data_IF_722052628082
#
_entry.id   IF_722052628082
#
_cell.length_a   1.000
_cell.length_b   1.000
_cell.length_c   1.000
_cell.angle_alpha   90.00
_cell.angle_beta   90.00
_cell.angle_gamma   90.00
#
_symmetry.space_group_name_H-M   'P 1'
#
loop_
_entity.id
_entity.type
_entity.pdbx_description
1 polymer ?
#
# COMPACT_ATOMS: atom_id res chain seq x y z
N UNK A 1 -68.37 -20.08 36.76
CA UNK A 1 -67.18 -20.64 37.41
C UNK A 1 -66.31 -21.04 36.66
N UNK A 2 -64.89 -20.81 36.36
CA UNK A 2 -63.80 -21.47 35.78
C UNK A 2 -62.92 -21.71 36.37
N UNK A 3 -61.74 -22.72 36.74
CA UNK A 3 -61.00 -23.46 37.54
C UNK A 3 -59.74 -22.55 37.80
N UNK A 4 -59.38 -21.82 38.96
CA UNK A 4 -58.43 -20.84 39.20
C UNK A 4 -57.32 -22.50 39.85
N UNK A 5 -57.10 -23.41 38.92
CA UNK A 5 -56.26 -24.26 38.93
C UNK A 5 -54.85 -24.09 38.02
N UNK A 6 -55.07 -23.46 36.83
CA UNK A 6 -54.34 -23.32 36.04
C UNK A 6 -52.76 -22.44 35.76
N UNK A 7 -53.47 -21.18 36.49
CA UNK A 7 -52.33 -20.00 37.05
C UNK A 7 -51.13 -20.28 37.90
N UNK A 8 -50.45 -21.40 38.54
CA UNK A 8 -50.27 -21.85 39.58
C UNK A 8 -49.00 -22.34 38.82
N UNK A 9 -48.88 -23.29 37.73
CA UNK A 9 -48.27 -24.40 37.13
C UNK A 9 -47.54 -23.04 36.21
N UNK A 10 -47.53 -22.33 35.65
CA UNK A 10 -47.19 -21.43 34.45
C UNK A 10 -46.42 -20.94 35.32
N UNK A 11 -46.61 -20.17 36.14
CA UNK A 11 -45.27 -19.34 37.03
C UNK A 11 -44.16 -19.42 37.54
N UNK A 12 -44.10 -21.18 37.94
CA UNK A 12 -43.32 -21.82 38.26
C UNK A 12 -42.11 -22.07 37.22
N UNK A 13 -42.71 -22.14 36.17
CA UNK A 13 -42.20 -22.77 34.80
C UNK A 13 -41.52 -21.60 34.07
N UNK A 14 -42.35 -20.73 34.49
CA UNK A 14 -41.13 -19.67 33.85
C UNK A 14 -39.96 -18.83 34.93
N UNK A 15 -39.98 -19.19 35.43
CA UNK A 15 -39.38 -18.66 36.92
C UNK A 15 -37.93 -19.63 36.85
N UNK A 16 -38.22 -20.89 36.74
CA UNK A 16 -37.40 -21.78 36.66
C UNK A 16 -36.43 -21.87 35.01
N UNK A 17 -37.09 -21.20 33.79
CA UNK A 17 -36.47 -21.07 32.78
C UNK A 17 -35.50 -19.46 33.00
N UNK A 18 -36.27 -18.49 33.40
CA UNK A 18 -35.41 -17.53 34.17
C UNK A 18 -34.56 -17.61 34.33
N UNK A 19 -34.35 -18.83 35.00
CA UNK A 19 -33.21 -18.93 36.18
C UNK A 19 -31.94 -19.98 35.47
N UNK A 20 -32.58 -20.73 34.90
CA UNK A 20 -31.74 -21.55 33.85
C UNK A 20 -30.80 -20.77 32.80
N UNK A 21 -31.86 -19.53 31.86
CA UNK A 21 -31.50 -18.71 31.49
C UNK A 21 -30.44 -17.88 32.43
N UNK A 22 -30.17 -17.48 33.01
CA UNK A 22 -29.97 -16.58 33.99
C UNK A 22 -28.55 -17.33 34.25
N UNK A 23 -28.78 -18.55 34.93
CA UNK A 23 -27.23 -19.48 34.82
C UNK A 23 -26.63 -20.20 33.76
N UNK A 24 -27.32 -19.90 32.23
CA UNK A 24 -26.98 -20.58 31.03
C UNK A 24 -25.75 -19.05 31.06
N UNK A 25 -26.46 -17.68 31.39
CA UNK A 25 -25.97 -16.27 30.81
C UNK A 25 -24.82 -15.77 32.05
N UNK A 26 -24.64 -16.36 33.09
CA UNK A 26 -23.75 -16.39 34.17
C UNK A 26 -22.60 -17.79 34.42
N UNK A 27 -23.13 -18.23 33.44
CA UNK A 27 -21.57 -19.35 32.84
C UNK A 27 -20.51 -18.28 32.56
N UNK A 28 -19.66 -18.55 33.32
CA UNK A 28 -18.71 -17.77 32.92
C UNK A 28 -17.86 -18.54 31.42
N UNK A 29 -17.59 -17.39 30.34
CA UNK A 29 -17.51 -17.94 29.01
C UNK A 29 -15.88 -18.60 28.94
N UNK A 30 -15.76 -20.20 29.11
CA UNK A 30 -14.69 -20.72 29.35
C UNK A 30 -13.64 -20.33 28.46
N UNK A 31 -13.54 -19.06 27.94
CA UNK A 31 -12.81 -18.64 26.55
C UNK A 31 -12.00 -17.70 27.89
N UNK A 32 -11.58 -17.52 29.43
CA UNK A 32 -10.72 -17.20 30.14
C UNK A 32 -9.54 -18.17 30.31
N UNK A 33 -9.32 -18.67 29.16
CA UNK A 33 -7.76 -18.94 28.66
C UNK A 33 -7.68 -17.55 29.10
N UNK A 34 -6.31 -17.90 29.20
CA UNK A 34 -5.58 -16.65 29.49
C UNK A 34 -5.26 -16.23 28.12
N UNK A 35 -5.29 -15.23 27.60
CA UNK A 35 -5.90 -14.91 26.32
C UNK A 35 -4.29 -14.21 26.03
N UNK A 36 -3.28 -15.46 24.95
CA UNK A 36 -2.05 -14.50 24.66
C UNK A 36 -2.20 -13.19 23.93
N UNK A 37 -1.10 -12.63 24.71
CA UNK A 37 -0.89 -11.06 23.88
C UNK A 37 0.88 -11.02 23.48
N UNK A 38 0.64 -10.06 22.93
CA UNK A 38 1.82 -9.61 22.17
C UNK A 38 2.04 -7.51 22.27
N UNK A 39 2.78 -7.50 22.21
CA UNK A 39 3.54 -5.88 22.25
C UNK A 39 4.62 -5.78 21.64
N UNK A 40 4.87 -4.58 20.74
CA UNK A 40 6.30 -4.62 20.28
C UNK A 40 6.79 -3.39 21.22
N UNK A 41 8.10 -3.09 21.66
CA UNK A 41 9.16 -2.05 21.58
C UNK A 41 8.90 -0.92 20.82
N UNK A 42 7.82 -0.21 20.28
CA UNK A 42 7.53 1.00 20.01
C UNK A 42 8.86 1.92 19.95
N UNK A 43 9.72 1.93 18.56
CA UNK A 43 10.23 3.69 18.78
C UNK A 43 9.81 4.75 18.27
N UNK A 44 10.04 5.93 18.87
CA UNK A 44 9.68 7.44 18.67
C UNK A 44 10.08 7.42 16.85
N UNK A 45 9.47 7.95 16.06
CA UNK A 45 9.72 8.07 14.71
C UNK A 45 8.78 9.29 14.10
N UNK A 46 8.59 9.34 12.76
CA UNK A 46 7.40 10.10 12.35
C UNK A 46 6.57 8.88 11.64
N UNK A 47 5.77 9.94 11.42
CA UNK A 47 3.99 8.95 11.54
C UNK A 47 4.36 8.04 10.67
N UNK A 48 5.32 7.88 9.81
CA UNK A 48 5.02 6.79 8.94
C UNK A 48 5.85 5.98 9.08
N UNK A 49 6.79 6.06 10.42
CA UNK A 49 7.58 5.02 10.90
C UNK A 49 6.53 4.26 12.16
N UNK A 50 5.68 4.82 12.73
CA UNK A 50 4.82 4.41 13.68
C UNK A 50 3.82 3.74 13.00
N UNK A 51 3.53 4.34 11.85
CA UNK A 51 2.06 3.24 11.53
C UNK A 51 2.57 1.98 10.91
N UNK A 52 3.87 1.73 10.21
CA UNK A 52 4.82 0.29 10.05
C UNK A 52 4.80 -0.51 11.56
N UNK A 53 5.37 0.43 12.93
CA UNK A 53 5.72 -0.56 13.95
C UNK A 53 4.05 -0.77 13.92
N UNK A 54 2.92 -0.04 13.91
CA UNK A 54 1.56 -0.56 14.81
C UNK A 54 1.06 -1.37 13.91
N UNK A 55 1.15 -1.37 12.51
CA UNK A 55 0.41 -2.06 11.32
C UNK A 55 1.27 -3.66 11.59
N UNK A 56 2.87 -3.66 12.00
CA UNK A 56 3.02 -4.54 12.04
C UNK A 56 2.93 -5.55 12.69
N UNK A 57 2.52 -4.65 14.36
CA UNK A 57 2.16 -5.81 15.78
C UNK A 57 0.99 -6.55 15.23
N UNK A 58 0.01 -4.87 15.03
CA UNK A 58 -1.35 -5.74 14.42
C UNK A 58 -1.43 -7.24 13.32
N UNK A 59 -0.84 -7.04 12.23
CA UNK A 59 -0.53 -8.22 11.56
C UNK A 59 0.20 -9.44 12.18
N UNK A 60 1.32 -8.93 12.48
CA UNK A 60 2.13 -10.18 13.59
C UNK A 60 1.34 -10.62 14.51
N UNK A 61 0.56 -9.86 15.31
CA UNK A 61 -0.40 -10.28 15.88
C UNK A 61 -1.75 -11.30 15.46
N UNK A 62 -2.36 -10.99 14.73
CA UNK A 62 -3.31 -11.20 13.50
C UNK A 62 -2.88 -13.04 13.16
N UNK A 63 -1.02 -13.01 12.75
CA UNK A 63 -0.30 -14.20 12.21
C UNK A 63 -0.41 -15.12 13.17
N UNK A 64 0.31 -14.81 14.74
CA UNK A 64 0.51 -15.84 15.15
C UNK A 64 -0.79 -16.13 16.70
N UNK A 65 -1.92 -15.19 16.17
CA UNK A 65 -3.24 -15.70 17.22
C UNK A 65 -3.03 -14.82 18.75
N UNK A 66 -2.41 -13.83 18.32
CA UNK A 66 -2.32 -12.98 20.05
C UNK A 66 -3.15 -12.03 19.76
N UNK A 67 -3.41 -11.42 21.01
CA UNK A 67 -4.02 -9.85 21.36
C UNK A 67 -2.87 -8.87 21.05
N UNK A 68 -2.71 -7.80 20.57
CA UNK A 68 -2.02 -6.68 19.97
C UNK A 68 -2.37 -5.53 21.67
N UNK A 69 -1.31 -5.55 21.89
CA UNK A 69 -1.25 -5.00 23.21
C UNK A 69 -0.42 -3.75 23.20
N UNK A 70 -0.71 -2.41 23.71
CA UNK A 70 0.47 -1.31 23.65
C UNK A 70 0.28 -0.71 25.32
N UNK A 71 1.36 -1.02 26.00
CA UNK A 71 1.40 -0.75 27.37
C UNK A 71 2.22 0.60 27.27
N UNK A 72 1.63 1.48 27.80
CA UNK A 72 1.74 2.88 28.05
C UNK A 72 2.60 3.41 29.01
N UNK A 73 3.63 2.50 29.60
CA UNK A 73 4.47 2.72 30.37
C UNK A 73 5.84 2.34 29.87
N UNK A 74 5.82 1.41 28.96
CA UNK A 74 6.90 1.13 28.08
C UNK A 74 7.29 2.30 26.85
N UNK A 75 5.74 2.83 26.44
CA UNK A 75 6.17 3.61 25.20
C UNK A 75 5.37 4.81 25.12
N UNK A 76 5.88 5.54 26.66
CA UNK A 76 5.70 6.65 26.91
C UNK A 76 5.35 7.86 26.00
N UNK A 77 6.58 7.58 24.96
CA UNK A 77 6.70 8.99 24.12
C UNK A 77 6.27 8.30 22.76
N UNK A 78 6.07 7.44 22.53
CA UNK A 78 4.95 7.29 21.10
C UNK A 78 3.63 7.11 21.51
N UNK A 79 3.37 7.37 22.67
CA UNK A 79 1.77 7.39 23.09
C UNK A 79 1.51 8.55 23.37
N UNK A 80 2.47 9.77 23.82
CA UNK A 80 2.23 11.37 23.36
C UNK A 80 2.19 11.59 22.12
N UNK A 81 2.64 11.17 21.26
CA UNK A 81 3.14 11.29 19.85
C UNK A 81 1.96 10.73 18.91
N UNK A 82 0.91 9.33 19.25
CA UNK A 82 -0.05 8.69 18.89
C UNK A 82 -1.33 8.96 19.43
N UNK A 83 -1.30 9.83 20.54
CA UNK A 83 -2.06 10.74 21.12
C UNK A 83 -2.38 11.90 20.94
N UNK A 84 -1.56 12.37 20.25
CA UNK A 84 -1.82 13.92 19.71
C UNK A 84 -2.10 13.76 18.22
N UNK A 85 -1.99 12.83 17.40
CA UNK A 85 -2.19 12.55 16.07
C UNK A 85 -2.88 11.27 15.43
N UNK A 86 -2.45 9.99 16.17
CA UNK A 86 -3.25 9.23 15.61
C UNK A 86 -4.58 8.62 16.39
N UNK A 87 -5.03 8.93 17.37
CA UNK A 87 -6.19 8.90 18.05
C UNK A 87 -6.74 10.06 17.75
N UNK A 88 -6.63 10.87 16.98
CA UNK A 88 -7.65 12.10 17.04
C UNK A 88 -8.09 11.79 15.58
N UNK A 89 -6.89 12.03 14.75
CA UNK A 89 -7.03 11.32 13.35
C UNK A 89 -7.46 9.92 12.16
N UNK A 90 -6.75 9.45 12.94
CA UNK A 90 -6.80 7.76 12.85
C UNK A 90 -7.28 7.03 13.94
N UNK A 91 -8.83 7.04 14.35
CA UNK A 91 -8.96 6.35 15.99
C UNK A 91 -9.02 4.62 15.69
N UNK A 92 -9.36 4.83 14.65
CA UNK A 92 -9.89 3.13 14.24
C UNK A 92 -8.48 2.49 14.47
N UNK A 93 -7.47 2.64 14.70
CA UNK A 93 -6.07 2.17 14.69
C UNK A 93 -5.70 1.77 15.96
N UNK A 94 -6.51 2.62 16.91
CA UNK A 94 -6.31 2.25 17.87
C UNK A 94 -6.97 1.58 19.04
N UNK A 95 -8.39 1.29 18.39
CA UNK A 95 -9.32 0.19 18.52
C UNK A 95 -8.95 -1.09 18.53
N UNK A 96 -7.87 -1.68 17.66
CA UNK A 96 -7.35 -2.73 17.60
C UNK A 96 -6.61 -2.83 18.28
N UNK A 97 -5.71 -2.31 19.18
CA UNK A 97 -5.48 -2.66 20.13
C UNK A 97 -6.20 -2.83 21.79
N UNK A 98 -5.41 -4.17 22.60
CA UNK A 98 -5.72 -3.70 24.61
C UNK A 98 -4.70 -2.44 24.26
N UNK A 99 -5.08 -1.25 24.78
CA UNK A 99 -4.26 -0.02 25.68
C UNK A 99 -4.12 -1.11 27.31
N UNK A 100 -3.12 -0.93 28.27
CA UNK A 100 -2.72 -1.19 29.42
C UNK A 100 -1.93 -0.03 30.06
N UNK A 101 -1.47 -0.37 31.57
CA UNK A 101 -1.16 0.07 32.34
C UNK A 101 -0.50 -0.42 33.04
N UNK A 102 0.66 -0.86 32.54
CA UNK A 102 2.08 -1.91 33.39
C UNK A 102 3.10 -1.75 33.60
N UNK A 103 3.78 -2.09 34.80
CA UNK A 103 5.02 -1.74 35.13
C UNK A 103 5.86 -2.01 33.85
N UNK A 104 6.98 -1.28 33.44
CA UNK A 104 7.94 -1.43 32.31
C UNK A 104 8.72 -3.27 32.33
N UNK A 105 7.93 -3.88 31.45
CA UNK A 105 8.14 -4.93 31.28
C UNK A 105 9.89 -5.32 29.77
N UNK A 106 10.85 -5.76 30.53
CA UNK A 106 11.79 -6.36 29.20
C UNK A 106 11.56 -7.26 28.42
N UNK A 107 12.15 -6.81 26.86
CA UNK A 107 11.73 -7.33 25.79
C UNK A 107 12.28 -9.03 26.27
N UNK A 108 11.21 -10.04 25.66
CA UNK A 108 11.57 -11.50 25.92
C UNK A 108 11.76 -12.56 24.42
N UNK A 109 11.46 -11.44 23.09
CA UNK A 109 11.04 -11.80 21.60
C UNK A 109 11.93 -10.82 21.32
N UNK A 110 11.86 -11.18 19.64
CA UNK A 110 12.99 -10.28 18.78
C UNK A 110 12.34 -10.74 17.50
N UNK A 111 12.28 -9.97 16.70
CA UNK A 111 12.09 -9.76 15.35
C UNK A 111 12.57 -8.95 14.66
N UNK A 112 13.15 -9.05 13.32
CA UNK A 112 13.21 -8.30 12.38
C UNK A 112 14.58 -7.10 12.87
N UNK A 113 15.53 -7.92 13.45
CA UNK A 113 17.08 -7.15 13.91
C UNK A 113 17.76 -6.99 12.73
N UNK A 114 18.04 -8.21 11.85
CA UNK A 114 18.91 -7.89 10.93
C UNK A 114 19.52 -6.98 10.17
N UNK A 115 18.12 -6.23 9.09
CA UNK A 115 17.77 -4.92 8.93
C UNK A 115 16.84 -4.11 8.70
N UNK A 116 16.62 -3.07 9.12
CA UNK A 116 15.16 -2.36 9.18
C UNK A 116 14.58 -2.51 8.49
N UNK A 117 14.70 -3.58 6.96
CA UNK A 117 13.39 -3.62 6.36
C UNK A 117 13.26 -5.50 6.24
N UNK A 118 14.12 -5.91 6.96
CA UNK A 118 14.03 -7.52 6.93
C UNK A 118 12.48 -7.84 7.48
N UNK A 119 12.43 -9.36 6.42
CA UNK A 119 10.96 -10.01 6.96
C UNK A 119 11.55 -11.22 7.47
N UNK A 120 11.03 -11.37 9.20
CA UNK A 120 11.01 -12.94 9.13
C UNK A 120 9.71 -13.60 9.43
N UNK A 121 9.65 -14.65 8.99
CA UNK A 121 8.36 -15.26 9.11
C UNK A 121 7.82 -15.33 10.59
N UNK A 122 6.71 -14.56 11.63
CA UNK A 122 6.21 -14.57 12.36
C UNK A 122 5.98 -16.45 13.11
N UNK A 123 5.05 -16.87 12.03
CA UNK A 123 4.81 -18.20 12.71
C UNK A 123 5.79 -19.00 13.16
N UNK A 124 7.24 -19.54 11.93
CA UNK A 124 8.20 -19.63 12.38
C UNK A 124 9.14 -19.18 13.50
N UNK A 125 9.23 -17.70 13.37
CA UNK A 125 10.07 -17.34 14.80
C UNK A 125 9.46 -17.54 15.93
N UNK A 126 7.73 -17.59 16.40
CA UNK A 126 7.70 -17.58 17.34
C UNK A 126 6.92 -19.12 17.84
N UNK A 127 7.24 -19.90 16.99
CA UNK A 127 6.51 -21.62 16.53
C UNK A 127 6.86 -21.58 18.44
N UNK A 128 7.87 -21.78 18.81
CA UNK A 128 8.29 -22.07 20.28
C UNK A 128 7.73 -21.57 21.34
N UNK A 129 7.39 -20.37 21.16
CA UNK A 129 6.57 -19.22 22.22
C UNK A 129 5.21 -19.91 22.99
N UNK A 130 5.48 -20.32 24.41
CA UNK A 130 4.55 -20.51 25.07
C UNK A 130 4.11 -20.09 25.84
N UNK A 131 4.89 -18.82 26.70
CA UNK A 131 4.51 -17.50 26.95
C UNK A 131 3.54 -16.79 26.86
N UNK A 132 2.22 -16.76 27.56
CA UNK A 132 1.11 -15.93 27.75
C UNK A 132 1.40 -14.30 27.40
N UNK A 133 2.80 -13.50 27.93
CA UNK A 133 2.86 -12.25 27.28
C UNK A 133 3.81 -12.23 26.09
N UNK A 134 4.18 -11.56 25.81
CA UNK A 134 5.02 -11.18 24.51
C UNK A 134 5.62 -10.17 24.38
N UNK A 135 6.63 -9.32 24.90
CA UNK A 135 7.25 -8.20 24.65
C UNK A 135 8.68 -8.12 23.50
N UNK A 136 8.22 -7.84 22.43
CA UNK A 136 9.38 -8.19 21.31
C UNK A 136 9.80 -6.16 20.62
N UNK A 137 11.03 -7.10 20.84
CA UNK A 137 12.01 -6.10 20.27
C UNK A 137 12.36 -6.24 18.52
N UNK A 138 12.36 -4.91 18.01
CA UNK A 138 12.88 -5.03 16.80
C UNK A 138 13.31 -4.12 15.90
N UNK A 139 14.07 -4.23 15.07
CA UNK A 139 14.06 -2.83 14.09
C UNK A 139 13.34 -2.14 13.32
N UNK A 140 12.05 -1.14 13.78
CA UNK A 140 11.13 -0.14 12.67
C UNK A 140 10.22 -1.23 12.14
N UNK A 141 10.23 -2.43 11.96
CA UNK A 141 8.92 -3.51 11.46
C UNK A 141 8.47 -2.97 10.44
N UNK A 142 9.65 -3.05 9.14
CA UNK A 142 9.42 -1.90 8.15
C UNK A 142 8.84 -2.64 6.90
N UNK A 143 8.78 -3.93 7.32
CA UNK A 143 7.94 -4.54 5.89
C UNK A 143 6.49 -5.10 5.97
N UNK A 144 6.52 -4.75 4.78
CA UNK A 144 4.62 -4.95 4.32
C UNK A 144 3.81 -6.48 4.64
N UNK A 145 5.44 -7.36 4.29
CA UNK A 145 4.63 -8.56 4.49
C UNK A 145 3.72 -9.27 6.14
N UNK A 146 4.20 -8.09 7.06
CA UNK A 146 4.36 -8.21 8.36
C UNK A 146 2.37 -8.42 8.19
N UNK A 147 1.71 -7.43 7.42
CA UNK A 147 0.24 -6.80 7.88
C UNK A 147 -0.10 -7.02 6.23
N UNK A 148 0.50 -7.46 5.29
CA UNK A 148 -0.23 -7.48 4.07
C UNK A 148 -1.57 -7.62 3.90
N UNK A 149 -1.96 -8.91 4.65
CA UNK A 149 -3.21 -9.41 4.64
C UNK A 149 -4.03 -9.01 5.39
N UNK A 150 -3.97 -7.49 6.14
CA UNK A 150 -4.76 -6.96 6.48
C UNK A 150 -4.89 -5.07 5.52
N UNK A 151 -4.67 -5.51 4.14
CA UNK A 151 -4.53 -4.42 3.55
C UNK A 151 -6.18 -3.53 3.75
N UNK A 152 -7.28 -4.40 2.98
CA UNK A 152 -8.69 -3.86 3.01
C UNK A 152 -8.94 -2.83 4.23
N UNK A 153 -8.60 -3.76 5.06
CA UNK A 153 -8.66 -2.76 6.44
C UNK A 153 -8.08 -1.47 7.11
N UNK A 154 -6.92 -1.60 6.82
CA UNK A 154 -5.68 -1.04 7.04
C UNK A 154 -6.65 0.50 5.82
N UNK A 155 -6.62 0.08 4.87
CA UNK A 155 -7.20 1.66 4.04
C UNK A 155 -8.66 1.86 4.88
N UNK A 156 -9.13 1.05 5.36
CA UNK A 156 -10.44 1.76 6.16
C UNK A 156 -9.88 2.42 7.42
N UNK A 157 -8.35 1.66 7.87
CA UNK A 157 -9.05 2.61 9.54
C UNK A 157 -7.66 3.49 9.43
N UNK A 158 -7.08 4.17 7.95
CA UNK A 158 -7.09 5.21 7.39
C UNK A 158 -7.41 6.34 6.50
N UNK A 159 -8.85 5.90 6.49
CA UNK A 159 -9.39 6.86 5.59
C UNK A 159 -9.37 8.36 6.85
N UNK A 160 -9.38 7.88 7.94
CA UNK A 160 -9.46 8.89 8.86
C UNK A 160 -10.73 9.45 9.70
N UNK A 161 -10.84 10.76 9.99
CA UNK A 161 -12.39 10.77 11.40
C UNK A 161 -12.94 11.88 9.83
N UNK A 162 -14.00 11.99 10.26
CA UNK A 162 -15.08 13.27 9.20
C UNK A 162 -14.09 14.53 8.64
N UNK A 163 -13.29 14.97 10.12
CA UNK A 163 -12.71 16.38 10.11
C UNK A 163 -11.83 16.18 9.19
N UNK A 164 -10.73 15.06 9.22
CA UNK A 164 -9.58 15.08 9.00
C UNK A 164 -9.81 14.30 7.28
N UNK A 165 -10.73 14.00 6.56
CA UNK A 165 -11.56 13.97 5.42
C UNK A 165 -11.95 15.04 4.96
N UNK A 166 -12.51 15.76 5.61
CA UNK A 166 -12.86 17.37 5.05
C UNK A 166 -11.73 18.20 4.76
N UNK A 167 -11.24 18.35 5.85
CA UNK A 167 -9.68 19.04 5.72
C UNK A 167 -9.15 18.83 4.39
N UNK A 168 -8.82 17.44 4.28
CA UNK A 168 -8.05 16.94 2.46
C UNK A 168 -9.09 17.52 1.60
N UNK A 169 -10.53 17.40 2.17
CA UNK A 169 -11.05 17.76 0.78
C UNK A 169 -11.22 19.31 0.34
N UNK A 170 -11.12 20.01 1.29
CA UNK A 170 -11.19 21.74 1.34
C UNK A 170 -9.67 22.29 0.67
N UNK A 171 -8.92 20.98 0.25
CA UNK A 171 -7.06 21.35 -0.21
C UNK A 171 -7.65 21.56 -1.71
N UNK A 172 -9.12 21.41 -2.18
CA UNK A 172 -9.20 21.47 -3.55
C UNK A 172 -10.69 21.90 -3.79
N UNK A 173 -10.35 22.67 -4.86
CA UNK A 173 -12.00 23.47 -5.36
C UNK A 173 -12.62 22.18 -6.01
N UNK A 174 -14.28 22.36 -5.59
CA UNK A 174 -14.88 21.27 -6.51
C UNK A 174 -14.40 21.11 -7.69
N UNK A 175 -14.48 22.05 -8.61
CA UNK A 175 -14.10 21.59 -9.86
C UNK A 175 -12.32 21.02 -9.94
N UNK A 176 -11.99 20.39 -9.13
CA UNK A 176 -10.48 20.19 -9.27
C UNK A 176 -10.36 18.78 -8.21
N UNK A 177 -11.43 18.41 -7.75
CA UNK A 177 -11.66 16.98 -7.26
C UNK A 177 -11.23 15.76 -8.20
N UNK A 178 -12.08 16.08 -9.67
CA UNK A 178 -12.47 14.46 -10.38
C UNK A 178 -10.99 14.96 -11.57
N UNK A 179 -10.12 15.63 -11.25
CA UNK A 179 -8.55 15.36 -12.21
C UNK A 179 -7.87 14.50 -11.82
N UNK A 180 -7.61 13.82 -13.28
CA UNK A 180 -6.17 12.89 -12.51
C UNK A 180 -5.24 13.45 -12.20
N UNK A 181 -4.97 12.65 -10.98
CA UNK A 181 -3.83 13.42 -10.16
C UNK A 181 -2.47 12.28 -9.51
N UNK A 182 -1.11 12.84 -9.97
CA UNK A 182 -0.13 12.58 -10.09
C UNK A 182 0.41 13.05 -9.14
N UNK A 183 0.53 11.81 -7.48
CA UNK A 183 1.29 12.64 -6.27
C UNK A 183 2.64 12.17 -6.87
N UNK A 184 3.40 13.38 -6.49
CA UNK A 184 5.09 13.02 -6.41
C UNK A 184 5.31 13.60 -4.88
N UNK A 185 5.91 12.42 -3.90
CA UNK A 185 6.58 12.79 -2.67
C UNK A 185 8.12 12.86 -2.94
N UNK A 186 8.49 13.84 -2.46
CA UNK A 186 9.88 14.41 -1.95
C UNK A 186 10.64 14.67 -1.02
N UNK A 187 11.52 14.09 -0.60
CA UNK A 187 12.41 14.85 0.76
C UNK A 187 13.42 15.67 0.43
N UNK A 188 13.93 16.88 1.12
CA UNK A 188 14.87 17.50 1.06
C UNK A 188 15.87 17.64 2.23
N UNK A 189 15.39 17.16 2.94
CA UNK A 189 16.40 17.38 4.28
C UNK A 189 17.52 16.69 4.16
N UNK A 190 18.78 17.46 4.49
CA UNK A 190 19.88 17.00 4.68
C UNK A 190 19.73 15.13 5.63
N UNK A 191 19.74 14.19 4.89
CA UNK A 191 20.02 13.33 5.46
C UNK A 191 19.19 13.41 7.34
N UNK A 192 17.95 12.93 7.26
CA UNK A 192 17.83 12.59 8.61
C UNK A 192 18.59 10.84 7.95
N UNK A 193 19.15 10.12 9.04
CA UNK A 193 19.87 9.26 9.23
C UNK A 193 19.18 8.05 8.33
N UNK A 194 18.32 8.33 7.89
CA UNK A 194 17.26 7.17 7.55
C UNK A 194 16.66 7.29 5.89
N UNK A 195 17.18 8.32 5.28
CA UNK A 195 16.88 8.40 3.84
C UNK A 195 18.02 9.73 2.70
N UNK A 196 17.83 9.77 1.83
CA UNK A 196 19.11 10.40 1.12
C UNK A 196 17.98 11.45 0.32
N UNK A 197 18.56 12.89 -0.16
CA UNK A 197 18.01 13.99 -0.43
C UNK A 197 17.35 13.63 -1.89
N UNK A 198 16.13 13.87 -2.66
CA UNK A 198 15.41 13.84 -3.96
C UNK A 198 16.50 14.10 -5.01
N UNK A 199 17.10 13.41 -5.47
CA UNK A 199 17.87 13.74 -6.91
C UNK A 199 16.89 14.89 -8.23
N UNK A 200 17.08 15.93 -7.87
CA UNK A 200 15.64 17.09 -8.53
C UNK A 200 16.51 16.29 -10.35
N UNK A 201 17.40 16.13 -10.50
CA UNK A 201 17.31 16.43 -12.20
C UNK A 201 16.53 14.73 -12.40
N UNK A 202 16.84 13.89 -11.94
CA UNK A 202 15.87 12.55 -12.06
C UNK A 202 14.63 12.59 -11.18
N UNK A 203 14.44 13.44 -10.64
CA UNK A 203 12.22 13.54 -10.45
C UNK A 203 12.27 14.18 -11.40
N UNK A 204 12.56 14.85 -12.18
CA UNK A 204 11.85 16.23 -13.38
C UNK A 204 11.86 14.74 -14.55
N UNK A 205 13.33 14.16 -14.90
CA UNK A 205 13.26 13.09 -16.07
C UNK A 205 12.04 12.16 -15.52
N UNK A 206 11.93 11.51 -14.90
CA UNK A 206 10.48 10.77 -14.38
C UNK A 206 9.40 11.02 -14.41
N UNK A 207 8.95 12.13 -13.81
CA UNK A 207 7.54 13.38 -13.91
C UNK A 207 7.37 13.61 -15.16
N UNK A 208 8.42 14.04 -16.20
CA UNK A 208 8.21 14.38 -17.22
C UNK A 208 8.16 12.73 -18.49
N UNK A 209 8.16 11.62 -18.01
CA UNK A 209 7.84 10.73 -18.42
C UNK A 209 5.94 10.32 -18.14
N UNK A 210 5.97 10.41 -17.00
CA UNK A 210 5.03 10.31 -16.15
C UNK A 210 3.73 11.06 -16.84
N UNK A 211 4.02 12.63 -17.03
CA UNK A 211 3.05 13.24 -17.58
C UNK A 211 2.89 13.31 -19.08
N UNK A 212 3.60 12.63 -19.93
CA UNK A 212 3.63 12.52 -21.12
C UNK A 212 2.59 11.25 -21.34
N UNK A 213 2.84 10.13 -20.42
CA UNK A 213 1.69 8.99 -20.84
C UNK A 213 0.20 9.31 -20.19
N UNK A 214 0.32 10.43 -18.82
CA UNK A 214 -0.84 10.31 -18.58
C UNK A 214 -1.83 11.98 -19.57
N UNK A 215 -0.99 12.59 -19.69
CA UNK A 215 -1.99 13.56 -19.93
C UNK A 215 -2.44 13.28 -21.80
N UNK A 216 -1.58 12.03 -22.20
CA UNK A 216 -2.39 11.35 -24.00
C UNK A 216 -3.49 10.41 -23.31
N UNK A 217 -3.67 9.95 -21.90
CA UNK A 217 -5.05 9.27 -21.16
C UNK A 217 -5.79 9.64 -20.84
N UNK A 218 -5.89 11.41 -20.24
CA UNK A 218 -6.49 12.09 -19.39
C UNK A 218 -6.92 13.24 -20.11
N UNK A 219 -8.16 13.68 -20.17
CA UNK A 219 -7.92 15.46 -20.33
C UNK A 219 -7.73 16.22 -19.71
N UNK A 220 -7.75 16.26 -18.29
CA UNK A 220 -7.31 16.67 -16.85
C UNK A 220 -6.87 16.16 -15.93
N UNK A 221 -5.07 16.28 -16.06
CA UNK A 221 -4.36 16.21 -15.14
C UNK A 221 -3.70 17.09 -14.20
N UNK A 222 -3.39 16.86 -13.11
CA UNK A 222 -2.95 17.79 -11.94
C UNK A 222 -1.42 16.92 -11.43
N UNK A 223 -0.72 17.54 -11.20
CA UNK A 223 0.44 17.09 -10.18
C UNK A 223 0.43 17.71 -9.23
N UNK A 224 0.61 16.97 -8.51
CA UNK A 224 0.55 17.49 -6.81
C UNK A 224 1.72 17.32 -5.68
N UNK A 225 2.42 18.29 -5.62
CA UNK A 225 3.97 18.05 -5.17
C UNK A 225 3.54 18.32 -3.63
N UNK A 226 4.19 17.20 -2.89
CA UNK A 226 4.37 16.79 -1.18
C UNK A 226 5.65 16.79 -1.26
N UNK A 227 6.25 17.65 0.13
CA UNK A 227 7.37 17.93 -0.03
C UNK A 227 7.36 19.07 1.31
N UNK A 228 8.50 19.02 2.13
CA UNK A 228 8.33 19.48 3.67
C UNK A 228 9.50 20.95 2.96
N UNK A 229 9.70 20.90 2.04
CA UNK A 229 10.82 22.93 1.11
C UNK A 229 9.71 22.91 -0.03
N UNK A 230 9.10 23.83 0.33
CA UNK A 230 8.42 24.81 -0.92
C UNK A 230 9.30 25.09 -2.18
N UNK A 231 10.69 25.07 -2.05
CA UNK A 231 11.84 25.82 -3.12
C UNK A 231 11.66 24.18 -3.86
N UNK A 232 11.97 23.48 -3.55
CA UNK A 232 12.04 22.26 -4.76
C UNK A 232 10.50 21.96 -5.10
N UNK A 233 9.57 22.44 -4.44
CA UNK A 233 8.27 21.95 -5.64
C UNK A 233 7.91 22.70 -6.47
N UNK A 234 8.46 24.09 -6.12
CA UNK A 234 8.16 25.58 -7.04
C UNK A 234 9.82 24.99 -8.33
N UNK A 235 10.43 24.47 -8.06
CA UNK A 235 11.73 24.54 -8.78
C UNK A 235 11.44 23.01 -9.90
N UNK A 236 10.64 22.17 -9.61
CA UNK A 236 9.81 21.33 -10.18
C UNK A 236 8.47 21.66 -10.89
N UNK A 237 8.15 22.60 -10.87
CA UNK A 237 6.94 23.29 -11.41
C UNK A 237 7.50 23.83 -12.16
N UNK A 238 8.71 24.50 -12.02
CA UNK A 238 9.05 25.77 -12.95
C UNK A 238 10.15 25.05 -14.30
N UNK A 239 10.33 23.75 -13.97
CA UNK A 239 11.06 23.22 -14.95
C UNK A 239 10.82 23.41 -16.48
N UNK A 240 11.76 23.44 -17.23
CA UNK A 240 11.50 23.70 -18.48
C UNK A 240 11.28 22.41 -19.68
N UNK A 241 11.64 21.58 -19.01
CA UNK A 241 10.89 20.36 -19.19
C UNK A 241 9.71 20.40 -19.61
N UNK A 242 8.88 20.81 -18.68
CA UNK A 242 7.61 21.12 -18.70
C UNK A 242 6.79 22.02 -19.06
N UNK A 243 7.24 23.14 -19.98
CA UNK A 243 6.81 24.14 -20.64
C UNK A 243 5.78 23.99 -21.67
N UNK A 244 5.70 22.98 -22.53
CA UNK A 244 5.00 22.48 -23.85
C UNK A 244 3.58 21.81 -22.55
N UNK A 245 3.81 21.42 -21.69
CA UNK A 245 2.69 21.14 -20.83
C UNK A 245 1.27 21.86 -20.59
N UNK A 246 0.09 21.12 -20.35
CA UNK A 246 -1.01 22.42 -20.35
C UNK A 246 -1.72 21.40 -18.70
N UNK A 247 -1.38 21.21 -17.50
CA UNK A 247 -1.61 20.62 -16.47
C UNK A 247 -1.97 21.59 -15.21
N UNK A 248 -2.83 21.40 -14.16
CA UNK A 248 -3.00 21.89 -12.81
C UNK A 248 -1.66 21.72 -11.74
N UNK A 249 -1.22 22.67 -11.30
CA UNK A 249 -0.29 22.37 -10.16
C UNK A 249 -0.92 22.43 -8.75
N UNK A 250 -0.61 21.52 -8.05
CA UNK A 250 -1.13 21.78 -6.84
C UNK A 250 0.31 21.46 -5.37
N UNK A 251 0.36 21.99 -4.96
CA UNK A 251 1.15 22.41 -3.09
C UNK A 251 0.84 21.99 -2.34
N UNK A 252 1.44 20.72 -1.56
CA UNK A 252 0.88 20.17 -0.02
C UNK A 252 1.86 20.87 0.72
N UNK A 253 2.58 21.87 0.43
CA UNK A 253 3.69 22.39 1.62
C UNK A 253 2.59 22.98 2.30
N UNK A 254 3.26 22.84 3.69
CA UNK A 254 2.43 23.09 5.34
C UNK A 254 1.26 22.36 5.32
N UNK A 255 0.95 21.74 4.97
CA UNK A 255 -0.18 20.72 4.96
C UNK A 255 0.04 19.52 6.12
N UNK A 256 -0.81 19.50 6.96
CA UNK A 256 -0.11 18.48 8.29
C UNK A 256 -0.23 16.86 7.60
N UNK A 257 0.99 16.40 7.94
CA UNK A 257 1.55 14.97 7.22
C UNK A 257 -0.23 14.06 7.26
N UNK A 258 -1.06 13.58 8.51
CA UNK A 258 -2.09 13.14 8.51
C UNK A 258 -3.37 13.54 7.47
N UNK A 259 -3.40 14.58 7.05
CA UNK A 259 -4.47 15.09 6.27
C UNK A 259 -3.20 15.11 4.76
N UNK A 260 -2.25 15.12 4.08
CA UNK A 260 -1.52 14.47 3.46
C UNK A 260 -1.77 13.11 3.11
N UNK A 261 -1.22 12.18 3.89
CA UNK A 261 -1.86 10.26 3.90
C UNK A 261 -3.56 10.69 3.51
N UNK A 262 -4.41 11.13 4.41
CA UNK A 262 -5.99 11.26 3.93
C UNK A 262 -5.89 11.66 2.00
N UNK A 263 -5.26 12.86 2.16
CA UNK A 263 -5.41 13.72 0.40
C UNK A 263 -5.21 12.54 -0.41
N UNK A 264 -3.85 11.62 -0.45
CA UNK A 264 -3.52 10.27 -0.93
C UNK A 264 -4.34 9.31 -0.97
N UNK A 265 -5.04 8.90 0.32
CA UNK A 265 -6.64 7.73 -0.19
C UNK A 265 -7.76 8.41 -0.78
N UNK A 266 -7.72 9.80 -0.75
CA UNK A 266 -8.65 10.23 -1.41
C UNK A 266 -8.61 10.76 -3.49
N UNK A 267 -7.41 11.01 -3.51
CA UNK A 267 -7.15 11.58 -4.67
C UNK A 267 -6.00 11.48 -5.60
N UNK A 268 -4.67 10.82 -4.91
CA UNK A 268 -4.04 9.98 -6.00
C UNK A 268 -4.11 9.55 -6.73
N UNK A 269 -4.60 9.07 -7.82
CA UNK A 269 -4.79 8.23 -8.90
C UNK A 269 -3.17 7.28 -8.90
N UNK A 270 -2.00 8.28 -9.14
CA UNK A 270 -0.89 7.51 -9.26
C UNK A 270 0.10 8.33 -8.20
N UNK A 271 0.75 7.81 -7.55
CA UNK A 271 1.96 8.07 -6.51
C UNK A 271 3.60 8.09 -7.33
N UNK A 272 4.15 8.82 -7.21
CA UNK A 272 5.55 8.85 -7.74
C UNK A 272 6.38 9.11 -5.97
N UNK A 273 7.05 8.14 -6.02
CA UNK A 273 8.02 8.22 -4.59
C UNK A 273 9.79 8.63 -5.18
N UNK A 274 10.30 9.79 -5.23
CA UNK A 274 11.51 10.07 -5.18
C UNK A 274 12.26 9.69 -4.29
N UNK A 275 12.04 9.47 -3.43
CA UNK A 275 12.76 8.82 -2.14
C UNK A 275 12.05 7.36 -1.61
N UNK A 276 12.70 6.71 -2.39
CA UNK A 276 11.79 5.30 -2.45
C UNK A 276 11.85 4.46 -0.60
N UNK A 277 13.09 5.05 0.28
CA UNK A 277 13.51 4.62 1.76
C UNK A 277 12.32 5.81 2.16
N UNK A 278 11.36 6.41 2.04
CA UNK A 278 10.79 7.66 3.25
C UNK A 278 9.66 6.76 3.42
N UNK A 279 9.47 5.92 4.74
CA UNK A 279 8.26 5.63 5.24
C UNK A 279 6.77 6.38 4.92
N UNK A 280 7.03 7.58 5.03
CA UNK A 280 5.56 8.78 5.06
C UNK A 280 5.24 8.37 3.60
N UNK A 281 6.86 8.90 2.40
CA UNK A 281 6.06 8.06 0.62
C UNK A 281 5.74 7.16 0.85
N UNK A 282 6.53 5.89 1.36
CA UNK A 282 5.65 4.81 1.67
C UNK A 282 4.22 4.62 1.71
N UNK A 283 3.49 5.01 2.49
CA UNK A 283 2.34 5.32 2.81
C UNK A 283 1.95 5.97 2.38
N UNK A 284 2.13 6.82 1.36
CA UNK A 284 1.36 7.95 0.44
C UNK A 284 0.84 7.18 -0.58
N UNK A 285 1.75 6.44 -0.99
CA UNK A 285 1.83 5.18 -2.26
C UNK A 285 0.94 3.90 -1.59
N UNK A 286 0.99 3.48 -0.40
CA UNK A 286 0.20 1.86 -0.18
C UNK A 286 -1.38 2.42 0.04
N UNK A 287 -1.36 4.00 0.06
CA UNK A 287 -3.45 4.53 1.05
C UNK A 287 -3.41 4.77 -0.81
N UNK A 288 -2.78 4.99 -1.89
CA UNK A 288 -3.40 5.77 -2.66
C UNK A 288 -4.91 5.25 -3.01
N UNK A 289 -5.42 6.41 -4.23
CA UNK A 289 -6.62 6.52 -4.08
C UNK A 289 -7.59 5.19 -4.44
N UNK A 290 -7.02 3.98 -5.49
CA UNK A 290 -7.80 3.11 -5.50
C UNK A 290 -6.58 1.47 -5.02
N UNK A 291 -6.90 0.66 -4.72
CA UNK A 291 -6.44 -0.37 -4.29
C UNK A 291 -4.97 -0.68 -4.85
N UNK A 292 -5.42 -0.36 -6.66
CA UNK A 292 -4.25 -1.06 -7.45
C UNK A 292 -3.92 0.57 -8.49
N UNK A 293 -3.94 1.59 -7.30
CA UNK A 293 -3.21 2.78 -7.87
C UNK A 293 -1.78 2.14 -8.14
N UNK A 294 -1.25 2.76 -9.39
CA UNK A 294 0.13 2.73 -9.73
C UNK A 294 0.71 3.53 -8.69
N UNK A 295 1.99 2.98 -8.26
CA UNK A 295 2.84 3.18 -7.42
C UNK A 295 3.95 3.41 -8.18
N UNK A 296 4.77 4.47 -8.43
CA UNK A 296 6.29 4.55 -9.06
C UNK A 296 7.29 4.60 -8.02
N UNK A 297 8.82 4.04 -7.96
CA UNK A 297 9.51 4.76 -7.40
C UNK A 297 11.04 4.74 -7.48
N UNK A 298 12.15 5.33 -7.76
CA UNK A 298 13.44 5.81 -7.91
C UNK A 298 13.91 3.71 -7.73
N UNK A 299 14.44 4.12 -8.90
CA UNK A 299 15.24 2.25 -8.81
C UNK A 299 16.37 2.77 -7.97
N UNK A 300 16.01 2.04 -6.75
CA UNK A 300 17.43 1.76 -5.70
C UNK A 300 19.21 1.81 -6.42
N UNK A 301 19.28 1.09 -7.19
CA UNK A 301 20.15 1.19 -7.59
C UNK A 301 21.00 2.35 -8.42
N UNK A 302 19.71 3.28 -8.97
CA UNK A 302 20.20 4.16 -9.75
C UNK A 302 19.95 5.78 -8.90
N UNK A 303 19.42 5.47 -7.95
CA UNK A 303 19.12 6.93 -7.26
C UNK A 303 20.26 7.33 -6.74
N UNK A 304 19.75 8.57 -6.05
CA UNK A 304 20.74 9.04 -4.87
C UNK A 304 20.87 8.22 -3.39
N UNK A 305 19.65 7.75 -3.54
CA UNK A 305 19.30 7.15 -1.88
C UNK A 305 20.12 5.81 -1.44
N UNK A 306 21.27 6.07 -1.01
CA UNK A 306 22.01 5.25 -0.22
C UNK A 306 21.85 3.73 0.26
N UNK A 307 20.97 4.53 1.38
CA UNK A 307 19.36 3.15 2.08
C UNK A 307 19.29 2.35 1.01
N UNK A 308 18.80 2.87 0.03
CA UNK A 308 17.66 2.03 -0.93
C UNK A 308 18.34 0.85 -1.32
N UNK A 309 19.85 1.00 -1.38
CA UNK A 309 20.87 -0.18 -1.70
C UNK A 309 20.81 -1.77 -0.68
N UNK A 310 20.35 -1.20 0.88
CA UNK A 310 20.28 -2.19 1.50
C UNK A 310 18.67 -2.35 1.91
N UNK A 311 17.87 -1.92 0.99
CA UNK A 311 16.40 -2.50 0.98
C UNK A 311 16.16 -3.81 -0.24
N UNK A 312 15.94 -5.05 0.56
CA UNK A 312 15.27 -6.07 -0.31
C UNK A 312 14.33 -5.36 -0.91
N UNK A 313 14.01 -5.03 -2.12
CA UNK A 313 12.71 -4.40 -2.65
C UNK A 313 11.49 -5.33 -2.66
N UNK A 314 11.68 -6.52 -2.25
CA UNK A 314 11.01 -7.50 -2.18
C UNK A 314 10.11 -7.89 -1.12
N UNK A 315 10.65 -7.00 0.19
CA UNK A 315 10.24 -7.25 1.30
C UNK A 315 9.65 -6.17 2.00
N UNK A 316 9.90 -4.58 1.45
CA UNK A 316 10.00 -3.16 1.18
C UNK A 316 7.92 -2.86 0.49
N UNK A 317 8.77 -3.04 -0.55
CA UNK A 317 7.69 -2.39 -1.64
C UNK A 317 6.43 -3.66 -2.08
N UNK A 318 5.43 -3.64 -1.94
CA UNK A 318 3.98 -4.44 -2.29
C UNK A 318 3.86 -4.49 -3.77
N UNK A 319 3.92 -5.58 -3.66
CA UNK A 319 3.72 -6.31 -5.77
C UNK A 319 2.99 -5.82 -6.45
N UNK A 320 1.74 -5.45 -5.87
CA UNK A 320 0.71 -4.40 -6.59
C UNK A 320 0.82 -3.35 -6.79
N UNK A 321 2.07 -2.84 -5.94
CA UNK A 321 2.60 -1.11 -6.21
C UNK A 321 3.17 -1.37 -7.63
N UNK A 322 2.54 -0.68 -8.61
CA UNK A 322 2.38 -1.45 -10.00
C UNK A 322 3.63 -1.56 -10.43
N UNK A 323 3.95 -2.46 -11.19
CA UNK A 323 4.77 -2.87 -12.15
C UNK A 323 5.80 -2.09 -11.92
N UNK A 324 7.53 -2.59 -11.86
CA UNK A 324 8.03 -1.76 -12.20
C UNK A 324 8.33 -1.77 -13.59
N UNK A 325 8.12 -1.25 -14.24
CA UNK A 325 8.28 -0.57 -15.32
C UNK A 325 9.58 0.04 -15.35
N UNK A 326 10.82 -0.53 -14.49
CA UNK A 326 11.92 -0.28 -14.94
C UNK A 326 11.81 -0.81 -16.16
N UNK A 327 11.72 -0.20 -17.38
CA UNK A 327 11.68 -0.74 -18.94
C UNK A 327 13.23 -0.37 -18.56
N UNK A 328 14.15 -0.94 -19.11
CA UNK A 328 15.33 -0.66 -19.65
C UNK A 328 15.25 0.44 -20.40
N UNK A 329 15.60 2.08 -19.67
CA UNK A 329 15.81 3.26 -19.97
C UNK A 329 17.05 3.24 -20.78
N UNK A 330 17.53 1.93 -21.52
CA UNK A 330 18.69 2.00 -22.08
C UNK A 330 18.60 1.31 -23.57
N UNK A 331 17.55 0.59 -23.71
CA UNK A 331 17.65 -0.09 -25.04
C UNK A 331 16.57 -0.82 -25.46
N UNK A 332 15.53 -0.30 -26.46
CA UNK A 332 14.64 -0.60 -27.35
C UNK A 332 13.32 -1.36 -26.96
N UNK A 333 12.35 -1.27 -27.47
CA UNK A 333 11.22 -1.86 -28.03
C UNK A 333 11.35 -3.39 -27.04
N UNK A 334 9.65 -3.60 -26.13
CA UNK A 334 8.72 -4.78 -26.48
C UNK A 334 7.98 -5.06 -25.50
N UNK A 335 6.56 -4.82 -25.63
CA UNK A 335 5.75 -5.22 -25.12
C UNK A 335 5.11 -6.65 -24.71
N UNK A 336 4.37 -7.08 -23.40
CA UNK A 336 3.69 -7.61 -24.00
C UNK A 336 2.63 -7.90 -22.69
N UNK A 337 1.25 -8.17 -22.71
CA UNK A 337 0.11 -8.61 -22.04
C UNK A 337 0.07 -10.04 -20.80
N UNK A 338 -0.11 -9.20 -19.64
CA UNK A 338 -0.58 -10.41 -18.84
C UNK A 338 -2.15 -10.35 -18.47
N UNK A 339 -3.28 -10.37 -19.91
CA UNK A 339 -4.24 -10.92 -19.01
C UNK A 339 -4.26 -12.45 -19.93
N UNK A 340 -4.77 -13.28 -18.95
CA UNK A 340 -5.23 -14.64 -19.18
C UNK A 340 -3.95 -15.49 -19.70
N UNK A 341 -3.71 -16.19 -18.09
CA UNK A 341 -3.06 -17.64 -18.16
C UNK A 341 -3.75 -18.52 -16.68
N UNK A 342 -4.97 -18.32 -16.33
CA UNK A 342 -5.61 -19.77 -15.48
C UNK A 342 -5.96 -20.73 -16.37
N UNK A 343 -5.50 -21.17 -17.37
CA UNK A 343 -6.18 -22.53 -18.27
C UNK A 343 -5.29 -23.22 -18.38
N UNK A 344 -4.87 -24.27 -18.32
CA UNK A 344 -3.92 -25.73 -19.07
C UNK A 344 -2.50 -25.02 -18.81
N UNK A 345 -2.50 -25.93 -17.59
CA UNK A 345 -1.39 -26.69 -17.70
C UNK A 345 -1.92 -28.14 -17.47
N UNK A 346 -1.67 -28.32 -18.80
CA UNK A 346 -1.32 -30.07 -18.73
C UNK A 346 -0.21 -30.13 -20.47
N UNK A 347 0.32 -31.24 -20.34
CA UNK A 347 0.92 -31.89 -21.56
C UNK A 347 2.35 -31.13 -22.23
N UNK A 348 3.24 -31.19 -21.38
CA UNK A 348 4.22 -32.24 -21.38
C UNK A 348 5.25 -31.70 -23.15
N UNK A 349 6.52 -31.60 -22.36
CA UNK A 349 8.08 -31.69 -23.36
C UNK A 349 7.94 -31.59 -24.90
N UNK A 350 9.00 -30.93 -25.21
CA UNK A 350 10.56 -31.33 -25.74
C UNK A 350 11.28 -30.28 -26.53
N UNK A 351 12.40 -29.91 -26.23
CA UNK A 351 13.55 -29.53 -26.71
C UNK A 351 13.48 -29.82 -28.31
N UNK A 352 13.74 -28.52 -28.73
CA UNK A 352 14.84 -28.61 -30.19
C UNK A 352 15.23 -26.97 -30.46
N UNK A 353 16.35 -27.03 -30.55
CA UNK A 353 17.33 -25.53 -31.08
C UNK A 353 16.98 -25.61 -32.81
N UNK A 354 17.18 -24.42 -33.57
CA UNK A 354 17.99 -23.69 -34.59
C UNK A 354 17.36 -24.59 -36.22
N UNK A 355 16.88 -23.62 -36.62
CA UNK A 355 16.85 -23.71 -38.26
C UNK A 355 16.97 -24.85 -39.27
N UNK A 356 15.12 -25.15 -39.50
CA UNK A 356 15.20 -25.88 -41.13
C UNK A 356 14.19 -25.68 -41.74
N UNK A 357 14.34 -25.35 -42.86
CA UNK A 357 13.27 -25.52 -44.13
C UNK A 357 12.59 -24.73 -44.38
N UNK A 358 12.66 -23.66 -45.20
CA UNK A 358 11.26 -23.40 -46.06
C UNK A 358 10.75 -24.80 -46.90
N UNK A 359 9.68 -24.87 -47.61
CA UNK A 359 9.28 -25.55 -48.56
C UNK A 359 7.81 -26.30 -48.55
N UNK A 360 6.95 -25.89 -49.21
CA UNK A 360 5.80 -27.07 -49.00
C UNK A 360 4.42 -26.39 -49.22
N UNK A 361 4.07 -25.97 -50.23
CA UNK A 361 2.97 -25.64 -50.82
C UNK A 361 2.00 -27.12 -50.58
N UNK A 362 1.00 -27.22 -49.78
CA UNK A 362 -0.28 -27.84 -50.43
C UNK A 362 -1.85 -27.50 -50.42
N UNK A 363 -2.52 -27.35 -51.25
CA UNK A 363 -3.66 -26.66 -51.22
C UNK A 363 -4.83 -27.99 -50.06
N UNK A 364 -5.39 -26.91 -49.67
CA UNK A 364 -6.74 -27.76 -49.26
C UNK A 364 -8.27 -26.97 -49.73
N UNK A 365 -9.05 -27.17 -50.35
CA UNK A 365 -10.06 -26.17 -51.04
C UNK A 365 -11.34 -26.71 -50.11
N UNK A 366 -11.71 -25.07 -50.27
CA UNK A 366 -13.45 -25.10 -49.74
C UNK A 366 -14.31 -25.84 -48.84
N UNK A 367 -14.75 -24.96 -48.32
CA UNK A 367 -15.95 -24.78 -47.18
C UNK A 367 -16.65 -23.44 -47.04
N UNK A 368 -17.85 -22.93 -48.38
CA UNK A 368 -18.45 -21.70 -48.16
C UNK A 368 -18.89 -21.46 -46.87
N UNK A 369 -19.16 -19.94 -46.39
CA UNK A 369 -20.29 -19.53 -46.13
C UNK A 369 -20.41 -17.81 -45.70
N UNK A 370 -20.71 -16.97 -46.92
CA UNK A 370 -20.91 -15.62 -46.15
C UNK A 370 -20.21 -14.69 -46.22
N UNK A 371 -19.53 -13.61 -46.34
CA UNK A 371 -19.83 -12.13 -46.69
C UNK A 371 -20.16 -10.89 -45.74
N UNK A 372 -20.07 -10.19 -45.81
CA UNK A 372 -18.86 -9.06 -46.71
C UNK A 372 -18.96 -7.52 -45.70
N UNK A 373 -17.73 -7.04 -45.99
CA UNK A 373 -17.97 -5.15 -45.62
C UNK A 373 -17.60 -4.84 -44.55
N UNK A 374 -16.33 -4.27 -43.73
CA UNK A 374 -15.97 -2.91 -44.99
C UNK A 374 -14.46 -2.69 -44.30
N UNK A 375 -13.40 -2.87 -44.96
CA UNK A 375 -12.39 -2.08 -45.04
C UNK A 375 -11.68 -1.03 -46.11
N UNK A 376 -12.20 -0.10 -46.19
CA UNK A 376 -11.24 1.04 -47.09
C UNK A 376 -10.60 1.84 -45.94
N UNK A 377 -9.29 2.65 -45.91
CA UNK A 377 -8.05 2.74 -46.71
C UNK A 377 -6.81 2.57 -46.12
N UNK A 378 -6.41 1.75 -46.84
CA UNK A 378 -4.61 1.46 -46.49
C UNK A 378 -3.80 1.43 -47.63
N UNK A 379 -3.62 2.74 -48.03
CA UNK A 379 -2.79 3.26 -49.30
C UNK A 379 -1.29 2.02 -48.95
N UNK A 380 -0.84 1.32 -49.94
CA UNK A 380 0.48 0.24 -49.95
C UNK A 380 1.61 1.35 -50.64
N UNK A 381 0.81 2.07 -51.47
CA UNK A 381 2.24 2.85 -52.10
C UNK A 381 2.85 3.71 -51.48
N UNK A 382 2.20 4.25 -50.23
CA UNK A 382 3.26 5.06 -49.67
C UNK A 382 3.98 4.01 -47.88
N UNK A 383 4.02 2.81 -48.59
CA UNK A 383 5.06 1.83 -47.45
C UNK A 383 6.59 1.52 -48.12
N UNK A 384 6.24 1.31 -49.48
CA UNK A 384 7.23 1.06 -50.43
C UNK A 384 8.25 2.27 -50.18
N UNK A 385 7.77 3.94 -50.39
CA UNK A 385 8.90 4.94 -50.58
C UNK A 385 9.21 5.04 -49.43
N UNK A 386 9.57 4.38 -48.60
CA UNK A 386 10.17 4.75 -46.92
C UNK A 386 11.48 3.68 -46.92
N UNK A 387 11.82 2.69 -47.60
CA UNK A 387 12.47 1.62 -47.44
C UNK A 387 13.95 2.58 -48.64
N UNK A 388 13.96 3.19 -49.19
CA UNK A 388 14.73 3.24 -50.54
C UNK A 388 16.09 4.93 -50.12
N UNK A 389 15.65 5.25 -48.40
CA UNK A 389 15.97 6.10 -48.39
C UNK A 389 17.78 5.57 -47.01
N UNK A 390 17.96 4.70 -46.70
CA UNK A 390 18.45 4.21 -46.34
C UNK A 390 19.65 2.70 -47.35
N UNK A 391 20.16 2.85 -48.21
CA UNK A 391 21.06 2.46 -48.95
C UNK A 391 21.66 3.55 -49.49
#
# INVERSE_FOLDING_TARGET
>A
MLPRRFAYKSKIGCFLFSAVFILFCLRPNPRIHYAKTIQFEHKPGQIGDQLFSLFSQLGVSRTIDRIPVINTVNNTRVINQLSSVISVRFPMILQQFMIVIEPQQQPNAELGLDTWCSFEDPLKKFSEYTTPNMVVRGNGFRSYKYFDHLRPEIRQWMLGNAENVEEARQLLTESLRDTFKICVHMDTKNASKSSSPTDFKFSVRELNWLLRKYLAEHDRVMLVASSENPTISRRIFNSRKFASYTFEKFYMVNTPPEVQLTFSRLYCDVVLLTVPTSSFGWWMGYLAKEENSPVYFTDPEKGSDWMAREIDPRNYFHRDGGKCETQRMTDKLLVYLIMKRHQKFEDSILDVSVNDVAEGFQEVELGEHMTAHFLEDIDIDKIQKRNDKHR
#
